data_IF_447416802113
#
_entry.id   IF_447416802113
#
_cell.length_a   1.000
_cell.length_b   1.000
_cell.length_c   1.000
_cell.angle_alpha   90.00
_cell.angle_beta   90.00
_cell.angle_gamma   90.00
#
_symmetry.space_group_name_H-M   'P 1'
#
loop_
_entity.id
_entity.type
_entity.pdbx_description
1 polymer ?
#
# COMPACT_ATOMS: atom_id res chain seq x y z
N UNK A 1 -33.64 -40.45 -16.92
CA UNK A 1 -33.82 -39.50 -15.66
C UNK A 1 -33.16 -39.83 -14.89
N UNK A 2 -32.31 -39.32 -14.54
CA UNK A 2 -31.50 -38.60 -13.34
C UNK A 2 -29.91 -38.27 -12.87
N UNK A 3 -30.02 -37.15 -12.88
CA UNK A 3 -29.61 -35.58 -12.32
C UNK A 3 -28.06 -36.06 -11.81
N UNK A 4 -26.98 -35.19 -12.60
CA UNK A 4 -26.03 -35.16 -12.57
C UNK A 4 -26.24 -33.51 -11.82
N UNK A 5 -25.30 -33.92 -10.74
CA UNK A 5 -25.18 -32.72 -10.00
C UNK A 5 -23.81 -32.02 -10.22
N UNK A 6 -24.01 -30.63 -10.65
CA UNK A 6 -22.53 -29.90 -10.84
C UNK A 6 -22.27 -29.56 -9.35
N UNK A 7 -20.80 -29.86 -9.03
CA UNK A 7 -20.07 -29.65 -8.39
C UNK A 7 -19.13 -28.74 -9.03
N UNK A 8 -19.27 -27.16 -9.17
CA UNK A 8 -18.65 -26.52 -9.43
C UNK A 8 -18.96 -24.50 -9.20
N UNK A 9 -18.71 -25.12 -7.79
CA UNK A 9 -18.56 -22.85 -7.13
C UNK A 9 -18.16 -23.12 -5.85
N UNK A 10 -16.61 -23.24 -5.52
CA UNK A 10 -16.04 -22.90 -4.87
C UNK A 10 -14.38 -23.13 -4.83
N UNK A 11 -13.91 -22.07 -5.74
CA UNK A 11 -12.78 -22.07 -5.74
C UNK A 11 -12.13 -20.44 -6.50
N UNK A 12 -12.45 -19.50 -5.57
CA UNK A 12 -12.20 -17.66 -6.20
C UNK A 12 -12.62 -17.06 -5.15
N UNK A 13 -12.34 -17.50 -3.36
CA UNK A 13 -12.40 -16.38 -1.98
C UNK A 13 -11.11 -16.60 -1.06
N UNK A 14 -10.31 -17.26 -1.13
CA UNK A 14 -9.49 -17.43 -0.27
C UNK A 14 -7.60 -16.42 -0.45
N UNK A 15 -7.60 -15.58 -0.83
CA UNK A 15 -6.92 -14.72 -1.33
C UNK A 15 -6.57 -13.70 -0.63
N UNK A 16 -7.74 -13.21 -0.29
CA UNK A 16 -7.91 -11.67 0.69
C UNK A 16 -7.59 -11.59 1.99
N UNK A 17 -7.24 -12.48 2.76
CA UNK A 17 -7.30 -12.40 4.13
C UNK A 17 -5.69 -12.73 4.60
N UNK A 18 -4.80 -12.62 3.76
CA UNK A 18 -3.59 -12.24 4.55
C UNK A 18 -3.48 -10.61 5.19
N UNK A 19 -3.50 -11.09 6.23
CA UNK A 19 -3.11 -9.59 6.76
C UNK A 19 -1.77 -9.06 6.74
N UNK A 20 -1.14 -8.08 5.47
CA UNK A 20 0.15 -7.70 5.38
C UNK A 20 0.92 -7.47 6.61
N UNK A 21 1.87 -7.27 6.56
CA UNK A 21 2.66 -7.02 8.20
C UNK A 21 2.89 -5.55 8.51
N UNK A 22 2.01 -4.68 8.97
CA UNK A 22 1.67 -3.75 8.34
C UNK A 22 1.08 -3.11 9.19
N UNK A 23 0.95 -1.52 10.02
CA UNK A 23 0.32 -0.79 11.18
C UNK A 23 -1.03 -0.50 10.29
N UNK A 24 -1.65 -0.21 10.96
CA UNK A 24 -3.23 -0.24 10.92
C UNK A 24 -4.37 0.29 11.71
N UNK A 25 -5.14 0.87 11.42
CA UNK A 25 -5.78 1.65 12.60
C UNK A 25 -7.55 1.92 12.21
N UNK A 26 -8.30 1.46 13.04
CA UNK A 26 -9.77 1.90 12.70
C UNK A 26 -10.21 3.28 12.73
N UNK A 27 -9.19 4.43 13.47
CA UNK A 27 -9.34 5.71 13.39
C UNK A 27 -8.27 6.30 12.49
N UNK A 28 -8.28 7.65 11.96
CA UNK A 28 -7.08 8.24 11.86
C UNK A 28 -6.27 8.37 12.77
N UNK A 29 -4.88 8.34 12.81
CA UNK A 29 -3.81 9.01 13.63
C UNK A 29 -3.65 10.21 13.54
N UNK A 30 -3.82 11.08 12.59
CA UNK A 30 -3.47 12.20 11.94
C UNK A 30 -4.79 13.23 11.44
N UNK A 31 -4.77 14.50 11.52
CA UNK A 31 -5.78 15.13 11.29
C UNK A 31 -5.61 16.85 10.33
N UNK A 32 -6.12 17.39 10.25
CA UNK A 32 -5.91 18.50 9.15
C UNK A 32 -4.80 19.17 9.73
N UNK A 33 -4.96 19.33 10.95
CA UNK A 33 -3.40 20.35 11.39
C UNK A 33 -2.10 20.18 12.10
N UNK A 34 -2.07 18.67 11.52
CA UNK A 34 -0.35 17.46 11.38
C UNK A 34 -0.41 17.50 9.71
N UNK A 35 -1.21 18.08 8.92
CA UNK A 35 -0.75 18.28 7.35
C UNK A 35 0.14 19.60 7.26
N UNK A 36 1.02 19.41 6.19
CA UNK A 36 2.17 20.19 5.94
C UNK A 36 1.31 21.07 5.12
N UNK A 37 1.37 22.56 5.72
CA UNK A 37 0.47 23.42 5.32
C UNK A 37 0.78 23.55 4.08
N UNK A 38 -0.30 23.18 2.94
CA UNK A 38 -0.91 22.78 1.54
C UNK A 38 0.23 22.36 0.41
N UNK A 39 1.43 22.01 1.16
CA UNK A 39 2.53 21.69 0.63
C UNK A 39 2.94 20.58 0.11
N UNK A 40 1.53 19.91 0.39
CA UNK A 40 1.42 18.15 0.02
C UNK A 40 2.48 18.04 -1.39
N UNK A 41 1.73 16.37 -2.25
CA UNK A 41 2.32 15.80 -3.13
C UNK A 41 1.53 17.03 -4.15
N UNK A 42 2.32 16.96 -4.98
CA UNK A 42 1.96 17.57 -6.68
C UNK A 42 0.73 16.79 -6.95
N UNK A 43 -0.79 17.61 -7.67
CA UNK A 43 -1.37 16.89 -8.00
C UNK A 43 -0.62 16.44 -9.79
N UNK A 44 -1.60 15.40 -10.04
CA UNK A 44 -1.39 14.85 -11.43
C UNK A 44 -1.02 13.09 -11.28
N UNK A 45 -0.44 13.01 -12.55
CA UNK A 45 -0.30 11.27 -12.76
C UNK A 45 1.35 10.96 -11.81
N UNK A 46 1.23 10.62 -11.16
CA UNK A 46 2.64 9.44 -10.43
C UNK A 46 3.30 8.31 -10.47
N UNK A 47 4.42 8.36 -11.18
CA UNK A 47 5.17 7.13 -11.40
C UNK A 47 5.76 6.60 -9.89
N UNK A 48 5.07 5.27 -9.39
CA UNK A 48 5.73 4.77 -8.33
C UNK A 48 6.24 3.15 -8.41
N UNK A 49 7.85 3.29 -8.72
CA UNK A 49 8.37 2.04 -9.17
C UNK A 49 8.51 1.08 -7.65
N UNK A 50 8.46 -0.51 -8.29
CA UNK A 50 8.48 -1.34 -7.40
C UNK A 50 10.18 -1.40 -7.18
N UNK A 51 10.53 -1.41 -8.27
CA UNK A 51 11.84 -1.77 -8.52
C UNK A 51 13.01 -0.06 -8.67
N UNK A 52 13.92 0.01 -8.55
CA UNK A 52 14.53 0.92 -8.43
C UNK A 52 15.58 1.05 -9.63
N UNK A 53 15.71 0.46 -10.51
CA UNK A 53 16.27 0.19 -11.51
C UNK A 53 15.23 0.45 -13.17
N UNK A 54 13.64 0.06 -12.42
CA UNK A 54 12.79 0.47 -13.29
C UNK A 54 12.92 1.84 -14.68
N UNK A 55 12.67 1.57 -16.17
CA UNK A 55 13.41 2.45 -17.14
C UNK A 55 11.40 2.11 -18.05
N UNK A 56 11.43 3.42 -17.73
CA UNK A 56 10.06 3.35 -19.55
C UNK A 56 9.60 4.53 -19.55
N UNK A 57 9.14 4.63 -20.75
CA UNK A 57 8.33 5.96 -21.98
C UNK A 57 7.36 6.40 -20.77
N UNK A 58 7.78 7.49 -20.21
CA UNK A 58 6.78 8.45 -19.70
C UNK A 58 5.94 8.98 -20.36
N UNK A 59 6.05 9.26 -21.30
CA UNK A 59 5.03 9.90 -22.57
C UNK A 59 3.59 9.41 -23.09
N UNK A 60 4.29 7.68 -22.59
CA UNK A 60 3.22 6.67 -23.14
C UNK A 60 1.88 6.72 -21.67
N UNK A 61 0.70 6.40 -22.28
CA UNK A 61 -0.24 6.32 -21.68
C UNK A 61 0.32 5.12 -20.57
N UNK A 62 -0.66 5.78 -18.72
CA UNK A 62 -0.20 4.69 -17.44
C UNK A 62 -0.86 3.42 -17.68
N UNK A 63 -0.78 2.96 -18.95
CA UNK A 63 -1.69 1.62 -19.09
C UNK A 63 -0.89 1.11 -19.69
N UNK A 64 0.26 1.36 -20.57
CA UNK A 64 1.40 1.04 -21.33
C UNK A 64 2.69 0.86 -20.87
N UNK A 65 2.43 1.61 -18.88
CA UNK A 65 3.67 1.50 -18.20
C UNK A 65 3.63 -0.32 -17.86
N UNK A 66 5.38 -0.34 -17.71
CA UNK A 66 5.65 -1.87 -17.46
C UNK A 66 5.57 -2.31 -16.18
N UNK A 67 4.93 -3.50 -15.50
CA UNK A 67 5.30 -3.72 -14.22
C UNK A 67 5.77 -3.35 -13.04
N UNK A 68 7.14 -2.94 -13.34
CA UNK A 68 7.76 -2.36 -12.40
C UNK A 68 7.35 -0.75 -11.80
N UNK A 69 6.56 -0.41 -12.76
CA UNK A 69 6.30 1.04 -12.83
C UNK A 69 4.54 1.15 -12.35
N UNK A 70 4.23 1.68 -11.19
CA UNK A 70 2.70 1.61 -10.77
C UNK A 70 1.92 3.15 -11.12
N UNK A 71 1.25 2.95 -11.95
CA UNK A 71 0.77 4.34 -12.02
C UNK A 71 -0.59 4.90 -10.85
N UNK A 72 0.09 6.38 -9.97
CA UNK A 72 -0.83 6.80 -9.12
C UNK A 72 -1.45 8.28 -9.73
N UNK A 73 -2.71 8.47 -9.45
CA UNK A 73 -3.30 10.12 -9.55
C UNK A 73 -3.42 10.84 -8.18
N UNK A 74 -2.67 11.47 -7.86
CA UNK A 74 -3.13 12.35 -6.69
C UNK A 74 -4.28 13.87 -7.13
N UNK A 75 -5.20 13.67 -6.55
CA UNK A 75 -6.16 14.52 -6.98
C UNK A 75 -6.91 15.39 -5.57
N UNK A 76 -6.57 16.77 -5.50
CA UNK A 76 -7.04 16.84 -3.89
C UNK A 76 -6.63 15.98 -2.90
N UNK A 77 -7.38 15.36 -2.67
CA UNK A 77 -6.90 14.91 -1.11
C UNK A 77 -7.25 13.29 -1.17
N UNK A 78 -7.07 12.87 -2.60
CA UNK A 78 -7.17 11.27 -3.45
C UNK A 78 -6.40 10.76 -3.35
N UNK A 79 -5.93 10.04 -3.75
CA UNK A 79 -5.04 8.70 -4.55
C UNK A 79 -5.96 7.41 -5.16
N UNK A 80 -5.70 7.67 -6.65
CA UNK A 80 -6.20 6.93 -7.14
C UNK A 80 -5.06 5.91 -7.85
N UNK A 81 -5.42 4.62 -7.61
CA UNK A 81 -5.08 3.53 -8.46
C UNK A 81 -5.71 3.06 -9.13
N UNK A 82 -4.44 2.52 -10.38
CA UNK A 82 -5.37 1.34 -11.40
C UNK A 82 -5.70 0.18 -10.85
N UNK A 83 -6.84 -0.56 -10.76
CA UNK A 83 -6.91 -2.06 -9.94
C UNK A 83 -6.88 -2.75 -11.39
N UNK A 84 -6.25 -4.05 -11.57
CA UNK A 84 -5.69 -4.65 -12.76
C UNK A 84 -6.11 -6.09 -12.30
N UNK A 85 -6.85 -6.84 -13.34
CA UNK A 85 -6.88 -8.23 -13.22
C UNK A 85 -6.01 -8.92 -14.32
N UNK A 86 -6.45 -9.97 -14.11
CA UNK A 86 -5.63 -10.94 -15.44
C UNK A 86 -6.99 -11.67 -15.82
N UNK A 87 -6.92 -11.56 -17.26
CA UNK A 87 -8.06 -11.94 -18.33
C UNK A 87 -7.26 -13.15 -18.92
N UNK A 88 -7.86 -14.07 -18.90
CA UNK A 88 -7.58 -15.50 -19.72
C UNK A 88 -8.52 -14.68 -21.48
N UNK A 89 -8.25 -14.45 -22.34
CA UNK A 89 -8.55 -14.16 -23.46
C UNK A 89 -8.15 -14.93 -24.93
N UNK A 90 -8.30 -15.18 -25.61
CA UNK A 90 -8.02 -15.64 -27.03
C UNK A 90 -7.14 -15.60 -27.60
N UNK A 91 -6.18 -14.61 -27.30
CA UNK A 91 -4.84 -14.06 -28.00
C UNK A 91 -4.06 -14.35 -26.46
N UNK A 92 -4.26 -15.18 -25.58
CA UNK A 92 -3.36 -15.32 -24.28
C UNK A 92 -3.46 -14.59 -23.08
N UNK A 93 -2.84 -14.67 -21.71
CA UNK A 93 -3.35 -13.80 -20.76
C UNK A 93 -2.65 -12.34 -20.67
N UNK A 94 -3.98 -11.49 -20.55
CA UNK A 94 -4.04 -9.99 -20.28
C UNK A 94 -4.47 -8.98 -19.66
N UNK A 95 -3.57 -7.73 -19.05
CA UNK A 95 -4.27 -7.39 -17.70
C UNK A 95 -5.18 -6.46 -18.18
N UNK A 96 -6.42 -6.68 -17.59
CA UNK A 96 -7.50 -5.61 -17.73
C UNK A 96 -8.00 -4.74 -17.03
N UNK A 97 -8.01 -3.87 -16.73
CA UNK A 97 -8.25 -2.20 -15.97
C UNK A 97 -9.80 -2.94 -15.40
N UNK A 98 -9.79 -3.16 -14.46
CA UNK A 98 -11.13 -3.52 -13.48
C UNK A 98 -12.10 -2.41 -13.26
N UNK A 99 -11.42 -1.46 -12.31
CA UNK A 99 -11.47 -0.45 -11.82
C UNK A 99 -10.80 0.87 -11.13
N UNK A 100 -11.06 1.96 -10.85
CA UNK A 100 -10.40 2.68 -10.18
C UNK A 100 -10.08 2.12 -8.67
N UNK A 101 -9.53 1.76 -7.66
CA UNK A 101 -9.17 2.26 -6.53
C UNK A 101 -8.99 3.54 -5.82
N UNK A 102 -9.88 3.96 -5.24
CA UNK A 102 -9.39 5.53 -4.14
C UNK A 102 -9.32 4.90 -2.63
N UNK A 103 -8.03 5.88 -2.69
CA UNK A 103 -7.45 5.97 -0.84
C UNK A 103 -7.68 7.32 -0.86
N UNK A 104 -8.65 8.07 0.20
CA UNK A 104 -8.15 8.95 0.67
C UNK A 104 -7.03 9.38 1.97
N UNK A 105 -6.47 10.74 1.04
CA UNK A 105 -5.22 10.63 2.11
C UNK A 105 -4.79 11.71 2.69
N UNK A 106 -3.40 11.84 3.69
CA UNK A 106 -3.23 12.59 4.06
C UNK A 106 -2.07 12.80 4.61
N UNK A 107 -1.20 13.95 4.75
CA UNK A 107 0.20 14.08 4.44
C UNK A 107 0.52 14.57 6.21
N UNK A 108 0.95 13.93 6.97
CA UNK A 108 1.53 14.48 8.49
C UNK A 108 3.26 14.82 8.10
N UNK A 109 3.59 15.77 8.49
CA UNK A 109 4.47 16.41 8.98
C UNK A 109 5.63 15.86 9.88
N UNK A 110 6.48 15.73 10.02
CA UNK A 110 7.55 15.29 10.23
C UNK A 110 8.84 14.21 9.19
N UNK A 111 10.06 13.95 9.86
CA UNK A 111 10.52 12.99 9.78
C UNK A 111 10.82 11.47 10.06
N UNK A 112 10.54 10.77 9.21
CA UNK A 112 10.00 10.69 8.03
C UNK A 112 8.52 11.50 7.91
N UNK A 113 8.09 11.92 6.82
CA UNK A 113 6.37 12.29 6.83
C UNK A 113 6.06 10.93 6.41
N UNK A 114 4.53 10.92 7.24
CA UNK A 114 3.67 10.18 7.26
C UNK A 114 2.58 10.19 6.23
N UNK A 115 2.13 9.21 4.96
CA UNK A 115 0.94 9.43 4.61
C UNK A 115 0.25 8.54 5.31
N UNK A 116 -0.99 8.87 5.48
CA UNK A 116 -2.28 8.42 5.99
C UNK A 116 -3.39 7.77 4.79
N UNK A 117 -3.44 6.53 4.71
CA UNK A 117 -4.83 5.86 3.32
C UNK A 117 -5.56 5.66 4.18
N UNK A 118 -6.82 5.98 3.56
CA UNK A 118 -7.92 5.62 4.21
C UNK A 118 -8.69 4.81 2.91
N UNK A 119 -8.61 3.70 2.96
CA UNK A 119 -9.42 2.77 1.79
C UNK A 119 -11.10 2.95 1.97
N UNK A 120 -11.82 3.84 0.93
CA UNK A 120 -12.55 4.00 0.89
C UNK A 120 -13.84 2.90 0.28
N UNK A 121 -13.37 1.96 -0.14
CA UNK A 121 -14.03 0.77 0.06
C UNK A 121 -13.78 -0.75 0.14
N UNK A 122 -13.14 -0.29 1.63
CA UNK A 122 -13.16 -0.93 2.50
C UNK A 122 -14.51 -0.21 3.57
N UNK A 123 -15.78 -1.40 3.00
CA UNK A 123 -16.95 -1.53 3.15
C UNK A 123 -17.18 -1.46 5.00
N UNK A 124 -16.03 -1.70 5.91
CA UNK A 124 -15.91 -1.94 7.18
C UNK A 124 -16.86 -3.30 8.05
N UNK A 125 -17.68 -3.58 7.20
CA UNK A 125 -18.30 -4.82 6.95
C UNK A 125 -17.24 -6.02 6.92
N UNK A 126 -17.58 -7.16 8.00
CA UNK A 126 -17.00 -8.16 8.44
C UNK A 126 -17.32 -9.33 7.40
N UNK A 127 -16.07 -8.85 6.30
CA UNK A 127 -16.47 -10.61 5.51
C UNK A 127 -15.94 -11.48 6.50
N UNK A 128 -16.11 -12.75 5.95
CA UNK A 128 -15.63 -14.29 6.82
C UNK A 128 -14.36 -14.20 7.47
N UNK A 129 -13.40 -13.41 6.83
CA UNK A 129 -12.29 -13.13 7.17
C UNK A 129 -11.79 -11.86 7.88
N UNK A 130 -12.56 -10.81 9.15
CA UNK A 130 -12.59 -10.31 9.79
C UNK A 130 -12.16 -8.57 9.34
N UNK A 131 -11.63 -7.93 10.08
CA UNK A 131 -11.91 -6.68 10.03
C UNK A 131 -10.59 -6.04 9.23
N UNK A 132 -11.12 -5.51 7.99
CA UNK A 132 -9.89 -4.57 7.41
C UNK A 132 -10.20 -3.25 8.12
N UNK A 133 -9.58 -3.05 8.76
CA UNK A 133 -8.85 -1.51 9.16
C UNK A 133 -8.70 -0.52 8.06
N UNK A 134 -9.42 -0.03 8.04
CA UNK A 134 -9.64 1.63 6.91
C UNK A 134 -8.39 2.29 6.59
N UNK A 135 -7.69 2.63 7.87
CA UNK A 135 -6.28 2.97 7.38
C UNK A 135 -5.52 2.18 7.73
N UNK A 136 -4.36 2.50 6.63
CA UNK A 136 -2.45 1.86 6.72
C UNK A 136 -1.77 3.50 6.37
N UNK A 137 -0.39 3.13 6.38
CA UNK A 137 0.12 3.94 6.96
C UNK A 137 1.88 3.74 5.85
N UNK A 138 2.02 4.84 5.45
CA UNK A 138 3.17 5.02 4.62
C UNK A 138 4.57 5.93 5.32
N UNK A 139 5.25 5.42 5.20
CA UNK A 139 6.41 6.23 5.63
C UNK A 139 7.12 7.63 3.97
N UNK A 140 7.13 8.43 4.26
CA UNK A 140 7.58 9.18 3.03
C UNK A 140 8.97 9.73 3.38
N UNK A 141 9.79 10.40 2.36
CA UNK A 141 11.03 10.98 2.63
C UNK A 141 10.89 11.73 1.01
N UNK A 142 10.73 13.17 1.36
CA UNK A 142 10.58 13.99 0.20
C UNK A 142 12.48 13.98 -0.38
N UNK A 143 12.07 13.85 -1.73
CA UNK A 143 13.75 14.19 -2.35
C UNK A 143 13.64 15.21 -3.64
N UNK A 144 12.35 16.14 -3.94
CA UNK A 144 12.29 17.01 -4.12
C UNK A 144 11.11 17.41 -4.35
N UNK A 145 11.31 18.70 -4.42
CA UNK A 145 10.21 20.01 -4.51
C UNK A 145 9.83 20.67 -5.68
N UNK A 146 9.08 21.45 -5.85
CA UNK A 146 8.60 22.57 -7.20
C UNK A 146 8.81 23.80 -6.54
N UNK A 147 8.43 24.67 -7.65
CA UNK A 147 8.85 26.10 -6.74
C UNK A 147 7.58 26.40 -6.03
N UNK A 148 6.60 25.91 -6.29
CA UNK A 148 5.56 26.19 -5.16
C UNK A 148 5.85 25.26 -3.96
N UNK A 149 6.66 23.98 -3.91
CA UNK A 149 6.89 23.92 -2.50
C UNK A 149 6.33 22.67 -2.20
N UNK A 150 5.74 22.08 -3.38
CA UNK A 150 5.16 20.86 -3.43
C UNK A 150 6.06 19.96 -3.13
N UNK A 151 6.04 18.56 -3.07
CA UNK A 151 6.81 17.19 -3.43
C UNK A 151 6.18 16.45 -5.28
N UNK A 152 7.69 16.56 -5.57
CA UNK A 152 7.23 15.89 -6.82
C UNK A 152 8.52 15.09 -7.39
N UNK A 153 9.13 14.61 -6.00
CA UNK A 153 9.75 13.29 -6.25
C UNK A 153 10.07 12.87 -4.81
N UNK A 154 9.95 11.84 -4.49
CA UNK A 154 10.12 11.04 -2.80
C UNK A 154 10.48 9.60 -3.22
N UNK A 155 10.93 9.09 -1.73
CA UNK A 155 10.81 7.61 -1.52
C UNK A 155 9.77 7.61 -0.61
N UNK A 156 9.25 6.39 -0.59
CA UNK A 156 8.34 5.71 0.41
C UNK A 156 8.75 4.42 1.04
N UNK A 157 8.22 3.44 1.98
CA UNK A 157 7.87 2.83 2.46
C UNK A 157 6.95 2.09 3.27
N UNK A 158 6.69 0.91 3.47
CA UNK A 158 5.36 0.69 4.53
C UNK A 158 6.06 1.16 5.65
N UNK A 159 4.95 1.32 6.77
CA UNK A 159 5.02 0.93 8.17
C UNK A 159 5.41 -0.34 8.54
N UNK A 160 6.09 -0.88 8.67
CA UNK A 160 5.22 -2.31 9.18
C UNK A 160 4.95 -2.79 10.58
N UNK A 161 4.95 -3.77 10.72
CA UNK A 161 4.93 -4.05 12.12
C UNK A 161 6.35 -4.70 13.38
N UNK A 162 6.61 -4.91 12.22
CA UNK A 162 8.07 -5.62 13.05
C UNK A 162 8.85 -6.97 11.86
N UNK A 163 9.71 -7.97 12.12
CA UNK A 163 10.09 -8.41 11.42
C UNK A 163 9.53 -9.13 11.18
N UNK A 164 9.28 -10.13 9.66
CA UNK A 164 8.24 -11.17 9.48
C UNK A 164 8.80 -12.18 10.36
N UNK A 165 8.24 -13.28 10.34
CA UNK A 165 8.75 -14.25 10.78
C UNK A 165 9.30 -15.56 10.14
N UNK A 166 10.50 -15.96 9.76
CA UNK A 166 11.67 -16.26 9.22
C UNK A 166 10.21 -17.87 8.36
N UNK A 167 10.10 -17.28 7.46
CA UNK A 167 9.70 -18.65 6.75
C UNK A 167 9.81 -20.06 6.86
N UNK A 168 9.43 -20.88 7.83
CA UNK A 168 9.39 -21.91 8.76
C UNK A 168 10.20 -23.00 7.41
N UNK A 169 11.37 -23.23 7.65
CA UNK A 169 11.63 -23.96 7.00
C UNK A 169 11.21 -25.43 7.34
N UNK A 170 10.25 -25.87 6.41
CA UNK A 170 9.34 -27.28 5.94
C UNK A 170 9.08 -27.79 7.55
N UNK A 171 7.87 -27.25 8.28
CA UNK A 171 7.36 -27.57 9.10
C UNK A 171 6.04 -27.94 8.51
N UNK A 172 5.26 -29.36 8.94
CA UNK A 172 4.31 -29.72 8.56
C UNK A 172 3.11 -29.11 9.59
N UNK A 173 2.81 -27.97 9.60
CA UNK A 173 2.04 -27.55 10.31
C UNK A 173 1.29 -25.68 10.23
N UNK A 174 0.12 -25.62 8.77
CA UNK A 174 -0.66 -24.34 9.08
C UNK A 174 -0.64 -23.08 9.86
N UNK A 175 0.88 -22.55 9.81
CA UNK A 175 1.09 -21.32 10.80
C UNK A 175 0.83 -20.50 9.45
N UNK A 176 -0.29 -19.97 8.83
CA UNK A 176 -0.41 -19.03 8.37
C UNK A 176 -0.26 -17.70 8.65
N UNK A 177 0.51 -17.38 9.70
CA UNK A 177 0.34 -15.78 10.53
C UNK A 177 1.38 -15.10 9.03
N UNK A 178 0.78 -13.99 8.83
CA UNK A 178 1.25 -12.77 7.76
C UNK A 178 1.65 -11.64 8.88
N UNK A 179 1.26 -12.13 10.22
CA UNK A 179 2.55 -10.84 10.73
C UNK A 179 3.57 -11.23 11.98
N UNK A 180 4.23 -10.26 12.33
CA UNK A 180 4.71 -10.41 13.22
C UNK A 180 4.71 -10.67 14.50
N UNK A 181 5.54 -11.98 15.33
CA UNK A 181 5.31 -12.62 16.45
C UNK A 181 5.89 -11.33 17.85
N UNK A 182 7.19 -10.33 16.96
CA UNK A 182 7.93 -9.52 17.56
C UNK A 182 7.22 -8.31 16.59
N UNK A 183 6.38 -7.12 17.21
CA UNK A 183 6.12 -6.30 17.23
C UNK A 183 7.43 -5.30 17.52
N UNK A 184 7.39 -4.15 16.64
CA UNK A 184 7.98 -2.85 17.56
C UNK A 184 7.40 -2.15 18.48
N UNK A 185 8.28 -1.53 19.08
CA UNK A 185 8.03 -1.30 20.75
C UNK A 185 7.10 -0.41 20.57
N UNK A 186 5.90 -0.50 21.02
CA UNK A 186 4.51 0.33 21.38
C UNK A 186 3.72 -0.27 19.98
N UNK A 187 3.98 -1.30 19.36
CA UNK A 187 2.90 -1.65 18.77
C UNK A 187 1.89 -2.77 19.51
N UNK A 188 1.01 -3.31 18.73
CA UNK A 188 0.30 -4.51 19.35
C UNK A 188 0.04 -4.85 18.24
N UNK A 189 0.04 -6.85 18.12
CA UNK A 189 -0.86 -7.71 17.12
C UNK A 189 -2.19 -8.40 17.91
N UNK A 190 -2.74 -8.46 17.21
CA UNK A 190 -4.02 -8.91 17.72
C UNK A 190 -4.67 -9.63 16.30
N UNK A 191 -4.98 -11.41 16.87
CA UNK A 191 -4.86 -11.59 15.34
C UNK A 191 -4.03 -11.70 14.27
N UNK A 192 -4.40 -10.94 12.55
CA UNK A 192 -3.82 -10.95 11.54
C UNK A 192 -3.71 -8.69 11.78
N UNK A 193 -4.09 -8.02 13.04
CA UNK A 193 -4.07 -6.62 12.59
C UNK A 193 -3.00 -6.44 13.90
N UNK A 194 -1.98 -5.47 12.96
CA UNK A 194 -0.97 -4.35 13.83
C UNK A 194 -1.23 -3.38 14.05
N UNK A 195 -1.61 -2.68 15.45
CA UNK A 195 -1.66 -1.27 15.62
C UNK A 195 -0.76 -1.00 16.70
N UNK A 196 -0.73 0.48 16.47
CA UNK A 196 -0.07 1.62 17.14
C UNK A 196 -0.56 1.93 18.74
N UNK A 197 0.30 2.14 19.70
CA UNK A 197 -0.07 2.87 20.72
C UNK A 197 -0.55 4.11 20.82
N UNK A 198 0.31 4.56 20.29
CA UNK A 198 0.39 6.57 20.12
C UNK A 198 0.89 6.15 18.72
N UNK A 199 0.58 7.73 18.23
CA UNK A 199 1.81 9.04 16.97
C UNK A 199 3.14 8.52 16.85
N UNK A 200 3.48 8.64 18.47
CA UNK A 200 5.06 8.38 18.55
C UNK A 200 5.32 6.94 18.33
N UNK A 201 4.49 5.89 18.71
CA UNK A 201 4.76 4.76 19.20
C UNK A 201 4.89 4.37 16.81
N UNK A 202 3.99 5.01 16.20
CA UNK A 202 3.71 4.34 15.18
C UNK A 202 5.26 5.52 13.68
N UNK A 203 5.45 6.63 14.58
CA UNK A 203 6.83 6.96 13.79
C UNK A 203 8.08 6.98 14.29
N UNK A 204 8.22 5.76 15.08
CA UNK A 204 9.35 4.50 15.44
C UNK A 204 8.98 3.61 14.73
N UNK A 205 7.95 2.84 14.45
CA UNK A 205 7.94 2.44 13.52
C UNK A 205 8.42 2.74 12.22
N UNK A 206 7.68 3.23 11.48
CA UNK A 206 8.42 3.95 10.59
C UNK A 206 9.72 4.05 10.39
N UNK A 207 10.53 4.48 10.93
CA UNK A 207 11.94 4.88 11.08
C UNK A 207 12.62 3.08 11.05
N UNK A 208 12.40 2.23 12.00
CA UNK A 208 12.32 0.82 12.74
C UNK A 208 12.01 -0.04 10.82
N UNK A 209 10.96 0.40 10.02
CA UNK A 209 11.08 -0.03 9.20
C UNK A 209 11.31 -0.20 7.90
N UNK A 210 11.93 1.05 7.78
CA UNK A 210 13.33 1.90 6.91
C UNK A 210 14.40 0.97 7.18
N UNK A 211 15.02 0.94 8.15
CA UNK A 211 16.39 0.43 9.14
C UNK A 211 16.05 -0.95 8.38
N UNK A 212 15.16 -2.24 9.31
CA UNK A 212 14.90 -3.49 8.32
C UNK A 212 14.89 -3.21 7.03
N UNK A 213 14.35 -2.67 6.24
CA UNK A 213 14.13 -3.19 4.86
C UNK A 213 15.74 -2.72 3.89
N UNK A 214 16.29 -1.61 4.79
CA UNK A 214 18.02 -1.86 4.13
C UNK A 214 18.84 -3.11 4.74
N UNK A 215 18.53 -3.41 5.90
CA UNK A 215 19.05 -4.41 6.40
C UNK A 215 19.01 -5.82 5.35
N UNK A 216 17.88 -5.82 4.95
CA UNK A 216 17.61 -7.26 4.13
C UNK A 216 17.78 -6.69 2.55
N UNK A 217 18.35 -5.27 2.44
CA UNK A 217 19.18 -5.15 0.97
C UNK A 217 17.37 -4.48 0.17
N UNK A 218 16.68 -4.71 0.93
CA UNK A 218 15.10 -4.02 0.15
C UNK A 218 15.33 -2.28 0.16
N UNK A 219 15.55 -1.58 -0.71
CA UNK A 219 15.41 0.06 -1.18
C UNK A 219 14.10 0.47 -0.62
N UNK A 220 13.85 1.73 -0.28
CA UNK A 220 12.54 2.55 -0.28
C UNK A 220 11.99 2.29 -1.84
N UNK A 221 10.63 2.56 -1.90
CA UNK A 221 10.21 2.51 -3.27
C UNK A 221 10.12 4.04 -4.10
N UNK A 222 10.94 4.10 -4.72
CA UNK A 222 11.00 5.45 -5.59
C UNK A 222 9.45 5.98 -6.06
N UNK A 223 9.07 7.18 -5.85
CA UNK A 223 7.98 8.03 -6.75
C UNK A 223 8.11 9.17 -7.57
N UNK A 224 7.99 9.81 -8.03
CA UNK A 224 7.70 11.04 -8.73
C UNK A 224 6.51 11.23 -9.63
N UNK A 225 6.24 12.61 -9.98
CA UNK A 225 5.50 13.05 -10.79
C UNK A 225 6.14 13.29 -11.80
N UNK A 226 4.99 12.83 -12.85
CA UNK A 226 5.13 12.93 -14.36
C UNK A 226 4.73 14.16 -14.88
N UNK A 227 3.24 14.18 -14.81
CA UNK A 227 2.61 15.16 -15.55
C UNK A 227 1.34 15.56 -14.63
N UNK A 228 0.95 17.42 -15.54
CA UNK A 228 -0.51 17.79 -14.97
C UNK A 228 -1.32 16.24 -15.66
N UNK A 229 -2.79 15.64 -14.83
CA UNK A 229 -3.70 15.68 -15.42
C UNK A 229 -3.22 13.89 -15.30
N UNK A 230 -4.58 13.04 -15.94
CA UNK A 230 -3.97 11.71 -15.86
C UNK A 230 -4.04 11.02 -17.12
N UNK A 231 -4.19 11.89 -18.41
CA UNK A 231 -4.51 11.44 -19.75
C UNK A 231 -3.09 11.43 -20.69
#
# INVERSE_FOLDING_TARGET
MRRALSLTTALLAAVLLAGCNIVVSDQPWFGAEDSVGRLGLREGLWAVMTDGDCRFDETLSAERWPECASAKIVRGDQLLSYEWVDAETAGGPRREFLQWQTDVILLADGDPMILQLRNVDATGERGEGGVVAPYYYVAVHPLERDDAGRIVRLERWLVECGPLPKAADDAKGEDTSHVTDRPFPGLTVNGNVCTAASVAALRRAALASQAMGQAAGIRPSPAHWVRDGWH
#
